data_IF_992645035904
#
_entry.id   IF_992645035904
#
_cell.length_a   1.000
_cell.length_b   1.000
_cell.length_c   1.000
_cell.angle_alpha   90.00
_cell.angle_beta   90.00
_cell.angle_gamma   90.00
#
_symmetry.space_group_name_H-M   'P 1'
#
loop_
_entity.id
_entity.type
_entity.pdbx_description
1 polymer ?
#
# COMPACT_ATOMS: atom_id res chain seq x y z
N UNK A 1 -41.19 25.10 0.38
CA UNK A 1 -41.98 23.73 -0.50
C UNK A 1 -42.39 24.54 -1.49
N UNK A 2 -41.22 23.88 -2.88
CA UNK A 2 -40.86 22.35 -2.63
C UNK A 2 -39.82 22.83 -3.97
N UNK A 3 -38.64 22.44 -3.81
CA UNK A 3 -37.89 20.91 -4.50
C UNK A 3 -36.58 21.50 -4.32
N UNK A 4 -35.91 20.49 -3.64
CA UNK A 4 -34.61 19.90 -3.65
C UNK A 4 -34.62 18.90 -4.72
N UNK A 5 -34.05 18.94 -6.33
CA UNK A 5 -33.45 18.04 -6.70
C UNK A 5 -33.15 18.63 -8.48
N UNK A 6 -31.72 18.11 -8.40
CA UNK A 6 -30.88 17.86 -9.40
C UNK A 6 -30.53 19.19 -10.67
N UNK A 7 -29.57 19.51 -10.53
CA UNK A 7 -28.46 19.15 -11.33
C UNK A 7 -27.13 20.27 -11.15
N UNK A 8 -26.24 19.77 -10.37
CA UNK A 8 -24.83 19.71 -10.03
C UNK A 8 -23.90 18.51 -10.91
N UNK A 9 -23.91 18.39 -11.92
CA UNK A 9 -23.74 17.09 -12.56
C UNK A 9 -22.07 16.34 -11.88
N UNK A 10 -22.07 16.08 -10.60
CA UNK A 10 -20.62 15.49 -9.67
C UNK A 10 -20.10 14.40 -10.70
N UNK A 11 -19.50 14.70 -11.64
CA UNK A 11 -18.71 14.27 -12.08
C UNK A 11 -17.18 14.47 -11.41
N UNK A 12 -16.70 13.48 -10.19
CA UNK A 12 -15.34 14.17 -9.41
C UNK A 12 -14.36 14.28 -10.90
N UNK A 13 -13.46 15.09 -10.80
CA UNK A 13 -12.31 15.02 -11.73
C UNK A 13 -11.82 14.18 -10.72
N UNK A 14 -10.76 13.41 -12.48
CA UNK A 14 -10.38 12.13 -12.46
C UNK A 14 -8.81 12.12 -11.35
N UNK A 15 -8.85 13.10 -10.53
CA UNK A 15 -7.64 13.02 -9.17
C UNK A 15 -8.83 12.70 -8.69
N UNK A 16 -10.20 13.19 -8.08
CA UNK A 16 -10.89 12.62 -6.92
C UNK A 16 -11.20 11.31 -6.77
N UNK A 17 -11.37 10.53 -8.16
CA UNK A 17 -11.75 8.87 -7.71
C UNK A 17 -10.37 8.35 -7.70
N UNK A 18 -9.04 8.64 -8.11
CA UNK A 18 -7.90 8.18 -7.90
C UNK A 18 -7.36 8.34 -6.51
N UNK A 19 -7.97 9.23 -5.71
CA UNK A 19 -7.09 9.73 -4.22
C UNK A 19 -8.41 8.55 -3.49
N UNK A 20 -9.86 8.48 -3.63
CA UNK A 20 -10.42 7.80 -2.97
C UNK A 20 -10.22 6.08 -3.11
N UNK A 21 -10.00 5.68 -4.46
CA UNK A 21 -9.17 4.52 -4.85
C UNK A 21 -8.23 4.11 -3.95
N UNK A 22 -7.11 5.10 -3.56
CA UNK A 22 -6.37 5.16 -3.10
C UNK A 22 -6.37 5.13 -1.06
N UNK A 23 -7.07 5.78 -1.42
CA UNK A 23 -7.64 5.95 0.58
C UNK A 23 -8.54 4.30 0.89
N UNK A 24 -9.15 4.11 0.49
CA UNK A 24 -9.48 2.99 0.04
C UNK A 24 -8.82 1.24 0.29
N UNK A 25 -7.16 1.62 -0.34
CA UNK A 25 -6.65 0.69 -0.19
C UNK A 25 -5.98 0.67 1.17
N UNK A 26 -5.70 1.63 1.72
CA UNK A 26 -5.65 2.53 2.70
C UNK A 26 -5.86 1.86 4.42
N UNK A 27 -7.50 1.86 3.77
CA UNK A 27 -8.36 0.99 4.74
C UNK A 27 -8.15 -0.60 4.76
N UNK A 28 -8.00 -1.13 3.39
CA UNK A 28 -8.22 -2.51 3.18
C UNK A 28 -7.04 -2.68 3.72
N UNK A 29 -6.25 -2.06 4.41
CA UNK A 29 -5.17 -2.65 5.04
C UNK A 29 -5.07 -2.88 6.23
N UNK A 30 -6.32 -1.46 6.72
CA UNK A 30 -6.38 -1.58 8.24
C UNK A 30 -7.20 -2.44 8.63
N UNK A 31 -7.79 -2.68 8.08
CA UNK A 31 -8.66 -4.30 8.23
C UNK A 31 -8.07 -5.59 8.12
N UNK A 32 -6.87 -6.13 7.36
CA UNK A 32 -6.40 -6.71 6.84
C UNK A 32 -5.89 -7.67 8.02
N UNK A 33 -5.88 -9.33 8.42
CA UNK A 33 -5.12 -9.68 9.34
C UNK A 33 -4.08 -10.28 8.75
N UNK A 34 -3.83 -10.73 7.49
CA UNK A 34 -2.69 -11.25 7.07
C UNK A 34 -2.36 -10.41 5.36
N UNK A 35 -1.00 -9.85 5.66
CA UNK A 35 -0.45 -8.54 4.95
C UNK A 35 0.87 -9.66 4.29
N UNK A 36 0.94 -9.80 2.98
CA UNK A 36 2.15 -10.11 1.98
C UNK A 36 3.10 -8.78 1.31
N UNK A 37 4.03 -8.47 2.17
CA UNK A 37 5.43 -8.22 1.75
C UNK A 37 5.43 -8.47 0.54
N UNK A 38 5.94 -7.88 -0.57
CA UNK A 38 6.81 -8.19 -2.09
C UNK A 38 7.84 -7.21 -2.24
N UNK A 39 8.61 -8.34 -2.30
CA UNK A 39 10.28 -7.31 -2.77
C UNK A 39 10.49 -8.02 -3.78
N UNK A 40 10.49 -6.82 -4.89
CA UNK A 40 10.47 -6.63 -6.53
C UNK A 40 12.46 -7.18 -7.07
N UNK A 41 13.21 -6.74 -5.96
CA UNK A 41 14.93 -6.89 -6.17
C UNK A 41 16.08 -6.36 -4.82
N UNK A 42 16.04 -7.87 -5.08
CA UNK A 42 17.24 -7.85 -3.93
C UNK A 42 18.62 -7.29 -4.34
N UNK A 43 18.78 -5.97 -4.00
CA UNK A 43 20.36 -5.12 -3.90
C UNK A 43 20.41 -4.05 -3.50
N UNK A 44 19.23 -3.42 -3.67
CA UNK A 44 19.47 -1.86 -3.10
C UNK A 44 19.23 -1.68 -2.10
N UNK A 45 20.43 -0.55 -1.49
CA UNK A 45 20.29 0.16 -0.30
C UNK A 45 18.85 0.37 0.59
N UNK A 46 18.73 -0.03 1.97
CA UNK A 46 17.88 0.79 2.61
C UNK A 46 16.42 -0.39 2.58
N UNK A 47 16.51 -1.92 1.62
CA UNK A 47 15.56 -2.66 2.01
C UNK A 47 15.60 -3.66 2.93
N UNK A 48 16.52 -3.77 3.77
CA UNK A 48 16.62 -4.50 4.49
C UNK A 48 16.02 -3.78 5.71
N UNK A 49 16.06 -2.22 6.18
CA UNK A 49 15.74 -1.69 6.81
C UNK A 49 14.43 -1.53 6.73
N UNK A 50 13.47 -1.35 5.33
CA UNK A 50 12.25 -1.21 5.07
C UNK A 50 11.61 -2.22 5.68
N UNK A 51 11.72 -3.88 5.00
CA UNK A 51 11.39 -5.21 5.55
C UNK A 51 11.25 -5.12 7.13
N UNK A 52 12.29 -4.33 7.46
CA UNK A 52 12.37 -4.88 9.22
C UNK A 52 11.00 -3.83 9.99
N UNK A 53 11.31 -2.71 8.99
CA UNK A 53 10.10 -1.49 9.51
C UNK A 53 8.47 -2.12 9.10
N UNK A 54 8.44 -2.64 8.28
CA UNK A 54 7.09 -3.16 7.79
C UNK A 54 6.67 -4.50 8.94
N UNK A 55 7.81 -4.91 8.89
CA UNK A 55 7.76 -6.06 10.39
C UNK A 55 7.12 -5.75 11.65
N UNK A 56 8.12 -4.64 12.14
CA UNK A 56 7.66 -3.96 13.43
C UNK A 56 6.20 -3.29 13.58
N UNK A 57 5.44 -2.61 12.19
CA UNK A 57 4.70 -1.78 12.01
C UNK A 57 3.24 -3.03 12.12
N UNK A 58 3.42 -3.86 11.02
CA UNK A 58 2.53 -5.01 11.25
C UNK A 58 2.60 -6.06 12.58
N UNK A 59 3.94 -6.17 13.28
CA UNK A 59 3.48 -6.83 14.82
C UNK A 59 2.56 -5.72 15.85
N UNK A 60 2.92 -4.83 15.70
CA UNK A 60 2.44 -3.68 16.40
C UNK A 60 1.05 -3.52 16.36
N UNK A 61 0.44 -3.41 14.92
CA UNK A 61 -0.71 -4.02 14.45
C UNK A 61 -1.50 -5.18 14.42
N UNK A 62 -0.85 -5.80 15.29
CA UNK A 62 -1.45 -7.42 15.47
C UNK A 62 -1.66 -8.25 14.25
N UNK A 63 -0.90 -7.98 12.97
CA UNK A 63 -1.33 -8.69 11.90
C UNK A 63 -0.07 -9.79 11.60
N UNK A 64 -0.42 -10.93 10.86
CA UNK A 64 0.50 -12.01 10.20
C UNK A 64 1.63 -11.26 9.13
N UNK A 65 2.27 -11.29 8.79
CA UNK A 65 3.18 -11.04 7.82
C UNK A 65 4.11 -11.69 7.10
N UNK A 66 3.57 -12.00 6.05
CA UNK A 66 4.70 -13.11 4.89
C UNK A 66 5.61 -12.19 3.76
N UNK A 67 7.00 -12.35 4.47
CA UNK A 67 7.80 -11.43 3.15
C UNK A 67 8.08 -12.57 2.24
N UNK A 68 7.71 -11.88 0.67
CA UNK A 68 7.93 -13.07 -0.70
C UNK A 68 8.95 -12.27 -1.16
N UNK A 69 9.91 -12.85 -1.77
CA UNK A 69 10.70 -12.49 -2.70
C UNK A 69 10.81 -12.55 -4.09
N UNK A 70 10.53 -11.72 -5.12
CA UNK A 70 10.32 -12.11 -6.30
C UNK A 70 10.68 -11.13 -7.17
N UNK A 71 11.45 -11.54 -8.53
CA UNK A 71 12.18 -10.63 -9.36
C UNK A 71 11.31 -10.02 -10.19
N UNK A 72 10.36 -10.60 -10.97
CA UNK A 72 9.47 -9.76 -11.51
C UNK A 72 7.61 -10.44 -10.94
N UNK A 73 7.43 -8.89 -10.30
CA UNK A 73 6.14 -9.13 -10.07
C UNK A 73 4.86 -9.45 -11.14
N UNK A 74 3.73 -10.42 -11.17
CA UNK A 74 3.04 -10.32 -12.18
C UNK A 74 1.85 -10.91 -11.22
N UNK A 75 0.52 -10.74 -12.13
CA UNK A 75 -0.92 -11.13 -11.32
C UNK A 75 -0.85 -12.72 -11.03
N UNK A 76 0.06 -13.90 -12.08
CA UNK A 76 -0.19 -15.24 -11.54
C UNK A 76 0.42 -15.70 -10.38
N UNK A 77 1.70 -14.57 -10.02
CA UNK A 77 2.38 -15.59 -8.56
C UNK A 77 1.65 -14.73 -7.31
N UNK A 78 1.00 -13.56 -7.51
CA UNK A 78 0.19 -13.21 -6.42
C UNK A 78 -0.87 -13.79 -6.25
N UNK A 79 -1.62 -14.28 -7.25
CA UNK A 79 -2.71 -15.16 -7.29
C UNK A 79 -1.94 -16.69 -5.95
N UNK A 80 -1.16 -17.27 -6.37
CA UNK A 80 -0.73 -18.42 -5.28
C UNK A 80 -1.41 -18.31 -4.04
N UNK A 81 -1.35 -17.24 -3.42
CA UNK A 81 -0.76 -17.04 -2.34
C UNK A 81 -2.53 -16.19 -1.85
N UNK A 82 -3.19 -17.14 -1.85
CA UNK A 82 -5.22 -17.38 -1.26
C UNK A 82 -5.08 -16.47 0.33
N UNK A 83 -4.27 -16.93 0.96
CA UNK A 83 -4.64 -16.79 2.37
C UNK A 83 -3.94 -15.65 2.79
N UNK A 84 -3.64 -14.53 1.87
CA UNK A 84 -2.72 -13.04 1.54
C UNK A 84 -4.23 -11.78 1.62
N UNK A 85 -4.85 -11.06 2.43
CA UNK A 85 -6.04 -10.04 3.03
C UNK A 85 -5.23 -9.13 1.21
N UNK A 86 -3.70 -8.57 1.49
CA UNK A 86 -3.36 -7.54 1.18
C UNK A 86 -1.93 -7.91 0.73
N UNK A 87 -1.43 -7.16 -0.40
CA UNK A 87 -0.19 -7.15 -0.37
C UNK A 87 0.70 -5.32 -0.26
N UNK A 88 1.93 -5.58 0.11
CA UNK A 88 2.66 -4.09 0.01
C UNK A 88 3.35 -4.10 -0.96
N UNK A 89 4.02 -3.29 -1.88
CA UNK A 89 4.97 -3.91 -2.60
C UNK A 89 6.62 -3.27 -2.31
N UNK A 90 7.05 -3.49 -2.05
CA UNK A 90 8.37 -3.17 -1.70
C UNK A 90 9.44 -2.85 -2.66
N UNK A 91 8.78 -1.90 -3.83
CA UNK A 91 9.53 -1.83 -5.06
C UNK A 91 10.43 0.06 -4.99
N UNK A 92 10.76 0.52 -6.16
CA UNK A 92 11.23 1.80 -6.13
C UNK A 92 10.49 2.27 -6.02
N UNK A 93 10.45 3.98 -5.63
CA UNK A 93 9.56 4.57 -4.77
C UNK A 93 7.89 5.16 -6.32
N UNK A 94 9.09 5.23 -6.86
CA UNK A 94 8.06 5.93 -8.63
C UNK A 94 7.09 4.83 -8.82
N UNK A 95 7.62 3.68 -8.57
CA UNK A 95 7.01 2.19 -9.41
C UNK A 95 5.49 1.64 -9.35
N UNK A 96 4.79 2.49 -8.36
CA UNK A 96 3.38 2.29 -7.85
C UNK A 96 2.55 3.12 -8.55
N UNK A 97 2.85 3.23 -9.84
CA UNK A 97 1.60 3.26 -10.74
C UNK A 97 1.14 1.74 -11.54
N UNK A 98 0.88 0.79 -10.56
CA UNK A 98 0.57 -0.74 -11.01
C UNK A 98 -0.89 -0.07 -11.43
N UNK A 99 -1.68 -0.80 -12.39
CA UNK A 99 -3.09 -0.92 -12.85
C UNK A 99 -3.55 -1.54 -11.60
N UNK A 100 -4.05 -1.47 -10.73
CA UNK A 100 -4.79 -2.15 -9.96
C UNK A 100 -5.83 -2.69 -9.73
N UNK A 101 -5.76 -2.80 -11.39
CA UNK A 101 -7.37 -3.62 -11.64
C UNK A 101 -7.10 -4.94 -11.78
N UNK A 102 -6.00 -5.33 -12.08
CA UNK A 102 -5.67 -6.48 -12.72
C UNK A 102 -5.37 -7.53 -11.74
N UNK A 103 -5.42 -7.00 -10.00
CA UNK A 103 -4.68 -7.50 -9.33
C UNK A 103 -6.18 -8.15 -8.60
N UNK A 104 -6.07 -9.54 -7.96
CA UNK A 104 -7.41 -10.13 -7.22
C UNK A 104 -6.98 -9.62 -6.07
N UNK A 105 -5.98 -9.16 -5.31
CA UNK A 105 -5.95 -8.43 -4.00
C UNK A 105 -5.15 -7.44 -3.87
N UNK A 106 -5.80 -6.45 -3.14
CA UNK A 106 -5.28 -5.01 -2.87
C UNK A 106 -3.73 -4.98 -2.77
N UNK A 107 -3.38 -4.27 -4.00
CA UNK A 107 -1.88 -4.17 -3.96
C UNK A 107 -1.87 -2.70 -3.78
N UNK A 108 -0.90 -2.21 -2.76
CA UNK A 108 -0.41 -1.25 -1.54
C UNK A 108 1.23 -1.03 -2.16
N UNK A 109 1.37 0.31 -1.96
CA UNK A 109 2.92 1.17 -1.73
C UNK A 109 3.27 0.84 -0.32
N UNK A 110 4.61 0.93 -0.31
CA UNK A 110 4.90 1.63 1.20
C UNK A 110 4.53 2.80 1.73
N UNK A 111 4.22 3.60 0.71
CA UNK A 111 3.67 4.89 1.47
C UNK A 111 2.53 4.61 2.00
N UNK A 112 1.77 3.88 1.10
CA UNK A 112 0.13 3.72 1.96
C UNK A 112 0.07 2.80 2.84
N UNK A 113 0.83 1.79 3.17
CA UNK A 113 1.14 1.10 4.54
C UNK A 113 1.61 1.53 5.50
N UNK A 114 2.83 2.76 5.05
CA UNK A 114 3.01 3.17 7.10
C UNK A 114 1.76 4.62 6.79
N UNK A 115 1.20 5.39 5.99
CA UNK A 115 -0.71 5.93 6.31
C UNK A 115 -1.52 4.83 7.27
N UNK A 116 -1.52 3.46 7.09
CA UNK A 116 -2.32 2.52 7.43
C UNK A 116 -1.80 2.06 9.02
N UNK A 117 -0.78 1.81 8.84
CA UNK A 117 0.35 1.47 10.32
C UNK A 117 0.99 1.88 11.03
N UNK A 118 1.76 3.38 10.47
CA UNK A 118 2.23 3.68 11.49
C UNK A 118 1.61 4.29 12.45
N UNK A 119 1.72 4.59 13.84
CA UNK A 119 0.99 5.40 14.92
C UNK A 119 1.13 6.38 15.19
N UNK A 120 3.16 6.42 15.30
CA UNK A 120 3.79 7.56 15.48
C UNK A 120 3.91 8.92 14.28
N UNK A 121 3.43 8.47 13.11
CA UNK A 121 3.53 9.27 12.01
C UNK A 121 5.11 9.98 12.15
N UNK A 122 5.89 8.74 12.60
CA UNK A 122 7.44 9.68 12.56
C UNK A 122 8.03 10.40 11.36
N UNK A 123 7.58 9.18 10.29
CA UNK A 123 8.50 9.63 8.78
C UNK A 123 7.84 10.88 8.18
N UNK A 124 7.08 11.19 8.97
CA UNK A 124 6.20 12.67 8.37
C UNK A 124 6.82 13.93 8.83
N UNK A 125 7.61 13.10 10.59
CA UNK A 125 7.63 14.54 11.25
C UNK A 125 9.47 14.87 11.75
N UNK A 126 10.07 13.90 11.68
CA UNK A 126 11.20 14.01 11.36
C UNK A 126 12.38 14.37 10.65
N UNK A 127 11.97 15.47 9.79
CA UNK A 127 12.58 16.32 8.77
C UNK A 127 13.48 15.34 7.91
N UNK A 128 13.19 14.28 7.19
CA UNK A 128 13.11 13.26 5.86
C UNK A 128 12.53 12.69 5.29
N UNK A 129 11.49 13.48 4.75
CA UNK A 129 10.64 12.62 3.53
C UNK A 129 11.61 12.20 2.46
N UNK A 130 11.77 10.94 2.44
CA UNK A 130 12.78 10.35 1.60
C UNK A 130 11.66 8.75 0.74
N UNK A 131 11.44 9.11 -0.75
CA UNK A 131 10.96 7.82 -1.48
C UNK A 131 11.91 6.97 -1.56
N UNK A 132 12.89 7.07 -1.20
CA UNK A 132 13.88 6.21 -0.94
C UNK A 132 13.93 5.28 0.20
N UNK A 133 14.02 3.90 0.73
CA UNK A 133 13.66 3.42 1.90
C UNK A 133 15.01 3.36 2.95
N UNK A 134 15.55 4.92 2.89
CA UNK A 134 16.82 5.03 3.63
C UNK A 134 16.88 6.38 4.86
N UNK A 135 15.25 6.50 4.91
CA UNK A 135 14.59 7.13 6.05
C UNK A 135 15.40 6.56 7.47
#
# INVERSE_FOLDING_TARGET
>A
LVSLSVCLCIHPPQSWRQLRKRLFLVEKLRDANTVGLVVGSVGVRGHVEAVQRVREMCKAAGKRLYVISVGKVNVPKLSNFADIDVFILLSCPFGIMLDSSDYFRPVLSMFEAEIALNPSKTWFGDGKWCADFTG
#
